data_IF_273745047820
#
_entry.id   IF_273745047820
#
_cell.length_a   1.000
_cell.length_b   1.000
_cell.length_c   1.000
_cell.angle_alpha   90.00
_cell.angle_beta   90.00
_cell.angle_gamma   90.00
#
_symmetry.space_group_name_H-M   'P 1'
#
loop_
_entity.id
_entity.type
_entity.pdbx_description
1 polymer ?
#
# COMPACT_ATOMS: atom_id res chain seq x y z
N UNK A 1 -32.69 -13.62 -1.59
CA UNK A 1 -31.27 -13.82 -2.74
C UNK A 1 -30.26 -12.28 -2.13
N UNK A 2 -29.18 -12.24 -1.87
CA UNK A 2 -28.09 -11.29 -1.81
C UNK A 2 -27.93 -10.83 -3.20
N UNK A 3 -27.76 -9.31 -3.61
CA UNK A 3 -27.45 -8.36 -4.21
C UNK A 3 -26.45 -7.58 -3.89
N UNK A 4 -25.64 -6.90 -5.03
CA UNK A 4 -24.61 -6.47 -5.20
C UNK A 4 -24.65 -5.52 -4.55
N UNK A 5 -25.73 -4.24 -4.35
CA UNK A 5 -26.53 -2.88 -3.33
C UNK A 5 -26.49 -3.83 -2.10
N UNK A 6 -26.32 -4.83 -1.58
CA UNK A 6 -26.88 -5.34 -0.22
C UNK A 6 -25.57 -4.83 0.76
N UNK A 7 -25.88 -4.62 1.71
CA UNK A 7 -24.30 -4.19 2.83
C UNK A 7 -23.32 -5.90 3.03
N UNK A 8 -22.45 -5.59 3.51
CA UNK A 8 -22.23 -6.77 4.22
C UNK A 8 -20.56 -6.48 5.03
N UNK A 9 -20.61 -6.95 6.25
CA UNK A 9 -19.61 -7.16 7.16
C UNK A 9 -18.50 -7.63 7.39
N UNK A 10 -17.33 -6.94 6.85
CA UNK A 10 -16.12 -7.77 6.67
C UNK A 10 -15.16 -7.44 8.07
N UNK A 11 -15.31 -8.44 8.49
CA UNK A 11 -14.41 -8.37 10.34
C UNK A 11 -15.12 -7.28 10.93
N UNK A 12 -14.43 -6.06 11.75
CA UNK A 12 -14.89 -4.77 11.60
C UNK A 12 -15.56 -3.64 10.88
N UNK A 13 -15.39 -3.89 9.55
CA UNK A 13 -15.57 -2.75 8.64
C UNK A 13 -16.99 -3.55 7.74
N UNK A 14 -18.32 -2.55 8.02
CA UNK A 14 -19.48 -2.47 7.99
C UNK A 14 -19.54 -1.58 6.24
N UNK A 15 -19.31 -2.20 4.91
CA UNK A 15 -19.60 -1.91 4.19
C UNK A 15 -21.17 -1.76 3.46
N UNK A 16 -21.48 -0.36 2.57
CA UNK A 16 -22.68 -0.72 2.12
C UNK A 16 -23.04 -0.75 1.38
N UNK A 17 -22.46 -2.37 0.08
CA UNK A 17 -22.74 -2.61 -0.35
C UNK A 17 -21.14 -3.74 -0.82
N UNK A 18 -21.34 -4.35 -2.27
CA UNK A 18 -20.60 -5.64 -2.26
C UNK A 18 -19.74 -5.18 -3.93
N UNK A 19 -19.90 -3.94 -4.13
CA UNK A 19 -19.16 -3.76 -5.30
C UNK A 19 -17.37 -2.89 -4.94
N UNK A 20 -16.64 -3.72 -4.96
CA UNK A 20 -15.13 -3.53 -4.19
C UNK A 20 -14.18 -3.08 -5.30
N UNK A 21 -13.34 -1.35 -5.11
CA UNK A 21 -12.26 -1.57 -5.80
C UNK A 21 -11.37 -2.11 -5.81
N UNK A 22 -10.68 -2.70 -6.55
CA UNK A 22 -9.87 -3.51 -7.09
C UNK A 22 -8.27 -2.48 -6.69
N UNK A 23 -7.44 -3.37 -6.05
CA UNK A 23 -6.22 -2.66 -6.32
C UNK A 23 -5.42 -2.05 -7.58
N UNK A 24 -5.17 -1.08 -7.84
CA UNK A 24 -4.42 -0.45 -9.20
C UNK A 24 -3.39 0.33 -8.77
N UNK A 25 -2.29 -0.12 -9.35
CA UNK A 25 -0.89 0.47 -8.84
C UNK A 25 -1.10 2.00 -10.46
N UNK A 26 -0.83 3.27 -9.78
CA UNK A 26 -1.13 4.10 -11.11
C UNK A 26 0.09 5.02 -11.18
N UNK A 27 0.73 5.07 -10.24
CA UNK A 27 2.54 5.82 -10.63
C UNK A 27 2.20 7.31 -10.29
N UNK A 28 1.74 7.41 -9.36
CA UNK A 28 1.15 9.08 -9.12
C UNK A 28 1.47 9.94 -7.73
N UNK A 29 2.32 8.97 -7.16
CA UNK A 29 3.04 9.51 -6.32
C UNK A 29 4.00 10.44 -6.45
N UNK A 30 5.23 11.14 -5.57
CA UNK A 30 6.56 11.67 -5.56
C UNK A 30 7.22 10.45 -5.73
N UNK A 31 8.36 11.15 -6.58
CA UNK A 31 9.89 10.09 -6.45
C UNK A 31 10.55 9.89 -4.81
N UNK A 32 10.22 10.13 -3.54
CA UNK A 32 9.97 10.41 -2.49
C UNK A 32 8.93 9.33 -1.95
N UNK A 33 8.01 8.86 -2.89
CA UNK A 33 6.98 7.85 -2.44
C UNK A 33 5.66 8.00 -1.96
N UNK A 34 5.66 9.63 -1.92
CA UNK A 34 4.96 10.58 -0.92
C UNK A 34 3.38 10.46 -1.54
N UNK A 35 2.25 10.06 -1.30
CA UNK A 35 0.75 10.06 -1.75
C UNK A 35 0.93 11.41 -1.85
N UNK A 36 0.21 11.93 -2.87
CA UNK A 36 -0.09 13.01 -3.74
C UNK A 36 -1.13 13.77 -3.44
N UNK A 37 -2.26 15.06 -4.05
CA UNK A 37 -3.15 15.98 -3.35
C UNK A 37 -4.00 15.04 -4.73
N UNK A 38 -3.74 14.95 -5.85
CA UNK A 38 -4.53 14.11 -7.10
C UNK A 38 -4.94 12.99 -6.36
N UNK A 39 -4.01 11.73 -5.47
CA UNK A 39 -4.23 10.80 -5.03
C UNK A 39 -5.55 10.82 -4.13
N UNK A 40 -5.65 11.87 -3.41
CA UNK A 40 -6.54 11.76 -2.43
C UNK A 40 -7.77 12.32 -3.30
N UNK A 41 -8.14 13.20 -4.24
CA UNK A 41 -9.32 13.41 -4.77
C UNK A 41 -9.52 12.04 -6.21
N UNK A 42 -8.63 11.33 -6.50
CA UNK A 42 -9.08 10.04 -6.95
C UNK A 42 -9.77 8.94 -6.33
N UNK A 43 -9.29 8.61 -4.88
CA UNK A 43 -9.70 7.95 -4.51
C UNK A 43 -10.94 8.21 -3.52
N UNK A 44 -10.93 9.79 -3.17
CA UNK A 44 -12.46 10.51 -2.62
C UNK A 44 -13.65 10.27 -3.79
N UNK A 45 -13.35 10.50 -4.63
CA UNK A 45 -14.45 10.45 -6.29
C UNK A 45 -14.72 8.61 -6.54
N UNK A 46 -14.38 8.21 -5.50
CA UNK A 46 -14.77 6.30 -5.78
C UNK A 46 -14.85 5.96 -4.60
N UNK A 47 -15.56 6.62 -3.73
CA UNK A 47 -15.75 6.68 -1.98
C UNK A 47 -17.12 5.83 -1.61
N UNK A 48 -18.13 5.47 -3.15
CA UNK A 48 -19.54 4.89 -3.44
C UNK A 48 -19.08 3.73 -3.33
N UNK A 49 -17.73 2.99 -3.92
CA UNK A 49 -17.41 1.29 -3.32
C UNK A 49 -17.62 1.37 -1.82
N UNK A 50 -17.89 0.26 -1.92
CA UNK A 50 -17.84 -0.85 -0.45
C UNK A 50 -16.63 -0.70 0.05
N UNK A 51 -15.76 -1.20 -0.21
CA UNK A 51 -14.65 -0.97 -0.12
C UNK A 51 -13.46 -0.85 -0.92
N UNK A 52 -12.60 0.39 -0.75
CA UNK A 52 -11.59 0.49 -1.76
C UNK A 52 -10.31 0.15 -1.11
N UNK A 53 -9.66 -1.14 -1.90
CA UNK A 53 -8.21 -1.66 -2.09
C UNK A 53 -7.19 -0.55 -2.52
N UNK A 54 -6.57 -0.33 -1.70
CA UNK A 54 -5.73 0.91 -2.06
C UNK A 54 -4.35 0.75 -2.97
N UNK A 55 -3.90 0.92 -3.94
CA UNK A 55 -2.66 0.55 -4.90
C UNK A 55 -1.89 0.09 -3.95
N UNK A 56 -1.01 -0.78 -4.77
CA UNK A 56 -0.23 -1.11 -4.00
C UNK A 56 0.89 -0.61 -3.31
N UNK A 57 1.11 -0.54 -1.74
CA UNK A 57 1.78 0.39 -0.84
C UNK A 57 3.35 -0.34 -0.29
N UNK A 58 4.06 0.36 -1.03
CA UNK A 58 5.72 0.23 -0.15
C UNK A 58 6.11 -0.37 1.01
N UNK A 59 5.93 -1.62 1.64
CA UNK A 59 6.34 -1.29 3.30
C UNK A 59 7.92 -0.57 3.52
N UNK A 60 8.54 -0.93 2.75
CA UNK A 60 10.23 -0.38 2.94
C UNK A 60 10.69 -0.35 1.40
N UNK A 61 12.01 0.77 1.53
CA UNK A 61 12.92 0.86 0.88
C UNK A 61 12.75 -0.13 -0.48
N UNK A 62 13.81 -1.04 0.29
CA UNK A 62 14.05 -2.48 -0.05
C UNK A 62 12.83 -2.94 -0.75
N UNK A 63 11.95 -3.31 -0.92
CA UNK A 63 11.04 -4.30 -1.00
C UNK A 63 9.73 -3.27 -2.54
N UNK A 64 10.12 -2.19 -2.54
CA UNK A 64 9.73 -1.46 -3.51
C UNK A 64 10.84 -0.62 -5.11
N UNK A 65 10.52 -0.96 -6.00
CA UNK A 65 10.97 -0.92 -7.06
C UNK A 65 10.27 -0.53 -8.62
N UNK A 66 8.73 0.01 -8.52
CA UNK A 66 8.11 0.47 -9.25
C UNK A 66 8.51 2.39 -9.14
N UNK A 67 8.31 2.75 -10.12
CA UNK A 67 8.72 4.49 -10.64
C UNK A 67 7.20 5.07 -9.76
N UNK A 68 7.25 5.98 -9.11
CA UNK A 68 6.71 6.67 -8.18
C UNK A 68 5.47 6.16 -7.78
N UNK A 69 5.34 4.73 -7.36
CA UNK A 69 4.55 3.89 -6.50
C UNK A 69 4.60 4.63 -5.07
N UNK A 70 3.82 4.12 -4.12
CA UNK A 70 3.89 4.75 -2.97
C UNK A 70 4.52 4.14 -1.82
N UNK A 71 4.96 4.56 -0.61
CA UNK A 71 5.27 3.78 0.34
C UNK A 71 4.73 3.80 1.72
N UNK A 72 4.97 3.52 2.85
CA UNK A 72 4.34 3.49 4.18
C UNK A 72 5.69 3.44 5.46
N UNK A 73 6.83 3.34 4.83
CA UNK A 73 8.31 3.43 5.96
C UNK A 73 8.47 4.45 6.65
N UNK A 74 7.96 5.63 6.04
CA UNK A 74 8.38 7.10 6.87
C UNK A 74 7.23 7.57 7.33
N UNK A 75 7.33 9.03 8.31
CA UNK A 75 6.29 9.52 8.56
C UNK A 75 5.89 10.68 7.28
N UNK A 76 6.85 11.28 6.40
CA UNK A 76 6.24 11.90 5.87
C UNK A 76 5.00 11.19 4.73
N UNK A 77 5.65 9.82 4.53
CA UNK A 77 4.34 8.94 3.69
C UNK A 77 3.45 8.37 4.23
N UNK A 78 3.53 8.06 5.97
CA UNK A 78 2.18 8.12 6.43
C UNK A 78 1.38 9.42 6.53
N UNK A 79 1.96 10.77 6.65
CA UNK A 79 1.10 12.44 6.44
C UNK A 79 0.73 12.31 4.56
N UNK A 80 1.32 11.61 3.58
CA UNK A 80 0.49 11.48 2.54
C UNK A 80 -0.58 10.66 2.31
N UNK A 81 -0.72 9.48 3.31
CA UNK A 81 -1.62 8.54 3.20
C UNK A 81 -2.97 9.30 4.10
N UNK A 82 -2.58 9.62 4.96
CA UNK A 82 -3.40 10.61 6.11
C UNK A 82 -4.54 11.33 5.09
N UNK A 83 -3.90 12.16 4.28
CA UNK A 83 -4.29 12.96 3.50
C UNK A 83 -5.75 12.44 2.24
N UNK A 84 -5.35 10.93 2.17
CA UNK A 84 -5.93 10.16 1.12
C UNK A 84 -7.22 9.63 1.93
N UNK A 85 -6.97 8.83 3.32
CA UNK A 85 -7.48 8.37 3.90
C UNK A 85 -9.07 9.52 4.44
N UNK A 86 -8.35 10.39 5.16
CA UNK A 86 -9.55 11.70 5.63
C UNK A 86 -10.38 11.83 4.26
N UNK A 87 -10.01 12.34 2.88
CA UNK A 87 -10.92 12.58 1.95
C UNK A 87 -11.72 11.66 1.68
N UNK A 88 -11.05 9.67 1.54
CA UNK A 88 -11.95 8.88 1.76
C UNK A 88 -13.10 8.77 2.69
N UNK A 89 -12.96 8.80 4.00
CA UNK A 89 -13.54 9.01 4.93
C UNK A 89 -14.71 9.91 4.96
N UNK A 90 -14.37 11.61 4.84
CA UNK A 90 -15.14 12.43 4.71
C UNK A 90 -16.25 12.63 3.21
N UNK A 91 -15.62 11.83 2.55
CA UNK A 91 -16.42 11.31 0.80
C UNK A 91 -18.05 10.04 1.59
N UNK A 92 -17.64 9.53 2.90
CA UNK A 92 -18.05 8.11 3.67
C UNK A 92 -17.31 7.15 3.06
N UNK A 93 -16.37 6.87 2.19
CA UNK A 93 -15.86 5.85 1.79
C UNK A 93 -15.11 4.70 3.29
N UNK A 94 -15.07 3.48 2.78
CA UNK A 94 -14.17 2.95 3.14
C UNK A 94 -12.71 2.58 3.05
N UNK A 95 -11.57 2.46 2.97
CA UNK A 95 -10.23 2.23 2.48
C UNK A 95 -9.34 1.10 3.08
N UNK A 96 -8.67 0.20 2.97
CA UNK A 96 -7.66 -0.26 3.68
C UNK A 96 -6.54 -0.67 2.91
N UNK A 97 -5.01 -0.66 3.11
CA UNK A 97 -3.68 -0.39 2.53
C UNK A 97 -3.51 -1.93 1.88
N UNK A 98 -2.93 -2.08 0.59
CA UNK A 98 -2.24 -2.94 0.18
C UNK A 98 -0.66 -3.07 0.43
N UNK A 99 -0.27 -3.70 1.28
CA UNK A 99 0.79 -3.86 1.95
C UNK A 99 1.94 -4.66 0.99
N UNK A 100 2.90 -4.15 0.62
CA UNK A 100 3.45 -5.07 -1.30
C UNK A 100 5.05 -4.80 -1.01
N UNK A 101 5.59 -5.69 -1.04
CA UNK A 101 6.86 -6.19 -1.40
C UNK A 101 7.15 -6.79 -2.40
N UNK A 102 7.86 -6.33 -3.28
CA UNK A 102 8.09 -6.77 -4.84
C UNK A 102 8.85 -8.08 -5.15
N UNK A 103 10.18 -7.90 -4.11
CA UNK A 103 11.03 -9.15 -3.80
C UNK A 103 12.01 -8.76 -5.27
N UNK A 104 12.40 -9.88 -5.87
CA UNK A 104 13.10 -10.14 -6.83
C UNK A 104 12.87 -9.81 -8.02
N UNK A 105 11.68 -8.47 -8.32
CA UNK A 105 11.43 -7.89 -9.55
C UNK A 105 11.77 -6.54 -9.13
N UNK A 106 12.32 -6.13 -8.14
CA UNK A 106 13.19 -4.94 -7.43
C UNK A 106 14.21 -4.82 -8.45
N UNK A 107 14.46 -3.58 -8.97
CA UNK A 107 15.60 -3.34 -9.65
C UNK A 107 17.00 -2.25 -8.51
N UNK A 108 18.29 -2.34 -8.38
CA UNK A 108 19.41 -2.40 -7.81
C UNK A 108 19.17 -0.98 -8.01
N UNK A 109 18.81 0.14 -8.87
CA UNK A 109 18.70 1.84 -8.83
C UNK A 109 17.75 1.67 -8.01
N UNK A 110 16.64 1.14 -7.47
CA UNK A 110 15.84 1.89 -6.14
C UNK A 110 16.35 1.83 -4.78
N UNK A 111 17.86 1.36 -5.09
CA UNK A 111 18.46 1.07 -2.92
C UNK A 111 19.86 1.03 -3.36
N UNK A 112 19.93 1.82 -3.97
CA UNK A 112 21.74 2.71 -4.01
C UNK A 112 22.57 1.07 -4.85
N UNK A 113 22.03 0.59 -5.15
CA UNK A 113 23.02 -0.83 -5.96
C UNK A 113 22.78 -2.40 -4.74
N UNK A 114 21.68 -1.90 -3.65
CA UNK A 114 21.98 -3.57 -3.23
C UNK A 114 20.52 -4.03 -4.06
N UNK A 115 21.24 -5.52 -4.16
CA UNK A 115 20.03 -6.36 -4.52
C UNK A 115 19.10 -6.97 -3.99
N UNK A 116 17.97 -7.05 -4.84
CA UNK A 116 16.71 -7.62 -4.47
C UNK A 116 16.89 -8.75 -3.66
N UNK A 117 15.86 -9.05 -2.99
CA UNK A 117 15.24 -10.16 -1.70
C UNK A 117 14.82 -10.96 -2.84
N UNK A 118 14.80 -12.35 -2.01
CA UNK A 118 13.84 -13.53 -3.07
C UNK A 118 13.75 -14.67 -1.90
N UNK A 119 13.16 -15.51 -2.12
CA UNK A 119 12.99 -16.85 -1.38
C UNK A 119 14.22 -17.94 -1.80
N UNK A 120 14.60 -17.73 -3.40
CA UNK A 120 15.82 -17.98 -3.62
C UNK A 120 16.34 -17.42 -4.74
N UNK A 121 17.81 -17.61 -5.10
CA UNK A 121 18.75 -16.81 -5.69
C UNK A 121 18.64 -16.79 -7.21
N UNK A 122 17.40 -15.88 -7.41
CA UNK A 122 16.87 -16.20 -9.18
C UNK A 122 16.56 -15.05 -9.72
N UNK A 123 16.34 -14.99 -10.79
CA UNK A 123 16.12 -13.71 -11.57
C UNK A 123 15.04 -13.97 -12.19
N UNK A 124 13.86 -12.89 -11.94
CA UNK A 124 13.10 -12.49 -12.58
C UNK A 124 13.13 -12.42 -14.25
N UNK A 125 12.25 -12.87 -14.73
CA UNK A 125 11.81 -12.90 -16.38
C UNK A 125 11.94 -11.71 -16.55
N UNK A 126 12.78 -10.86 -18.08
CA UNK A 126 11.90 -9.66 -18.52
C UNK A 126 12.83 -8.59 -17.95
N UNK A 127 12.17 -7.44 -17.49
CA UNK A 127 12.89 -5.93 -17.48
C UNK A 127 11.56 -5.67 -16.58
N UNK A 128 13.11 -4.56 -15.58
CA UNK A 128 12.13 -3.58 -14.21
C UNK A 128 12.42 -2.26 -15.08
N UNK A 129 10.86 -1.95 -14.74
CA UNK A 129 10.79 -0.41 -15.28
C UNK A 129 11.51 0.44 -13.76
N UNK A 130 12.64 1.09 -14.44
CA UNK A 130 13.44 2.22 -13.85
C UNK A 130 12.99 3.51 -13.53
N UNK A 131 13.47 4.46 -13.08
CA UNK A 131 12.98 5.93 -13.38
C UNK A 131 13.71 6.59 -14.55
N UNK A 132 14.85 6.02 -15.29
CA UNK A 132 15.36 6.54 -16.51
C UNK A 132 15.06 5.83 -17.70
N UNK A 133 15.54 4.52 -17.92
CA UNK A 133 14.50 3.44 -18.88
C UNK A 133 14.79 1.87 -18.03
N UNK A 134 13.59 1.49 -18.99
CA UNK A 134 13.43 -0.32 -19.13
C UNK A 134 14.90 -1.20 -18.81
N UNK A 135 14.85 -2.28 -17.43
CA UNK A 135 16.56 -2.27 -17.24
C UNK A 135 15.93 -3.96 -16.75
N UNK A 136 17.50 -4.47 -16.99
CA UNK A 136 17.37 -6.31 -16.82
C UNK A 136 16.86 -6.51 -15.41
N UNK A 137 16.11 -7.23 -15.53
CA UNK A 137 16.66 -7.94 -13.97
C UNK A 137 17.45 -7.89 -13.11
N UNK A 138 17.70 -8.29 -12.04
CA UNK A 138 18.79 -8.81 -11.01
C UNK A 138 18.79 -10.28 -10.72
N UNK A 139 19.97 -10.95 -10.22
CA UNK A 139 19.86 -11.89 -9.72
C UNK A 139 19.47 -11.51 -7.87
N UNK A 140 18.13 -12.06 -7.86
CA UNK A 140 18.23 -11.70 -5.98
C UNK A 140 18.74 -12.72 -5.18
N UNK A 141 19.54 -11.89 -3.94
CA UNK A 141 19.36 -12.44 -3.16
C UNK A 141 18.84 -13.42 -1.87
N UNK A 142 19.19 -14.66 -1.88
CA UNK A 142 18.78 -15.57 -0.81
C UNK A 142 18.19 -14.98 0.22
N UNK A 143 17.41 -14.69 1.13
CA UNK A 143 16.65 -14.42 2.10
C UNK A 143 16.97 -15.44 2.64
N UNK A 144 18.25 -15.47 3.79
CA UNK A 144 18.63 -16.37 4.31
C UNK A 144 18.27 -16.27 5.60
N UNK A 145 17.55 -15.37 5.77
CA UNK A 145 17.07 -15.11 7.59
C UNK A 145 15.28 -15.02 7.24
N UNK A 146 14.59 -15.56 7.79
CA UNK A 146 12.69 -15.08 7.46
C UNK A 146 12.20 -14.22 8.57
N UNK A 147 13.60 -13.25 9.09
CA UNK A 147 13.21 -11.89 9.98
C UNK A 147 12.84 -11.03 9.13
N UNK A 148 13.88 -10.75 7.95
CA UNK A 148 13.84 -9.38 7.28
C UNK A 148 12.27 -9.07 6.82
N UNK A 149 11.77 -9.64 6.34
CA UNK A 149 10.56 -9.18 5.75
C UNK A 149 9.39 -9.07 6.81
N UNK A 150 9.60 -10.01 7.71
CA UNK A 150 8.43 -9.74 9.30
C UNK A 150 8.47 -8.90 9.71
N UNK A 151 9.55 -7.81 9.99
CA UNK A 151 9.74 -6.79 10.85
C UNK A 151 9.47 -5.90 9.82
N UNK A 152 9.58 -5.81 8.40
CA UNK A 152 8.72 -4.40 7.84
C UNK A 152 7.27 -4.60 7.45
N UNK A 153 6.40 -5.74 7.68
CA UNK A 153 5.74 -5.98 7.34
C UNK A 153 4.39 -5.66 8.97
N UNK A 154 5.07 -6.05 9.90
CA UNK A 154 4.52 -5.71 11.16
C UNK A 154 4.54 -4.16 11.23
N UNK A 155 5.67 -3.58 10.88
CA UNK A 155 6.09 -1.78 10.86
C UNK A 155 4.93 -0.87 9.99
N UNK A 156 4.98 -1.54 8.99
CA UNK A 156 3.71 -0.70 8.01
C UNK A 156 2.50 -1.60 8.33
N UNK A 157 1.97 -2.29 9.07
CA UNK A 157 0.77 -2.49 9.49
C UNK A 157 0.43 -1.81 10.66
N UNK A 158 1.67 -1.40 11.68
CA UNK A 158 1.54 -0.54 12.71
C UNK A 158 0.76 0.81 11.91
N UNK A 159 1.44 1.13 11.01
CA UNK A 159 1.42 2.61 11.09
C UNK A 159 0.27 2.46 10.08
N UNK A 160 -0.07 1.63 9.34
CA UNK A 160 -1.48 1.54 8.70
C UNK A 160 -2.97 1.76 9.83
N UNK A 161 -1.89 1.09 11.06
CA UNK A 161 -3.64 1.15 11.87
C UNK A 161 -3.43 2.50 12.43
N UNK A 162 -2.06 3.35 12.54
CA UNK A 162 -2.52 4.91 12.74
C UNK A 162 -2.85 5.42 12.02
N UNK A 163 -3.02 5.57 10.55
CA UNK A 163 -3.74 6.23 9.62
C UNK A 163 -4.87 5.81 10.04
N UNK A 164 -5.76 4.74 10.21
CA UNK A 164 -6.79 4.45 10.31
C UNK A 164 -7.63 5.17 11.67
N UNK A 165 -6.56 4.84 12.73
CA UNK A 165 -7.38 5.69 14.08
C UNK A 165 -7.51 7.26 14.42
N UNK A 166 -6.27 8.00 13.08
CA UNK A 166 -6.16 9.19 13.41
C UNK A 166 -7.45 10.21 12.16
N UNK A 167 -8.11 9.33 11.70
CA UNK A 167 -9.48 9.80 10.86
C UNK A 167 -10.41 9.40 11.96
N UNK A 168 -11.27 10.65 12.13
CA UNK A 168 -12.46 11.41 13.00
C UNK A 168 -13.34 9.88 12.65
N UNK A 169 -13.70 8.77 11.95
CA UNK A 169 -14.52 7.58 12.54
C UNK A 169 -13.86 6.81 13.58
N UNK A 170 -12.78 7.09 14.11
CA UNK A 170 -12.31 6.07 15.05
C UNK A 170 -12.12 6.32 16.34
N UNK A 171 -12.73 7.41 16.80
CA UNK A 171 -13.15 8.21 18.01
C UNK A 171 -14.13 7.40 18.40
N UNK A 172 -15.41 7.40 17.82
CA UNK A 172 -16.38 6.35 18.10
C UNK A 172 -16.24 4.85 18.45
N UNK A 173 -15.21 4.03 18.64
CA UNK A 173 -14.52 3.23 18.87
C UNK A 173 -14.89 3.04 20.60
N UNK A 174 -15.22 2.88 21.52
CA UNK A 174 -15.03 2.38 23.32
C UNK A 174 -13.62 1.97 23.10
N UNK A 175 -13.05 2.51 23.89
CA UNK A 175 -11.84 1.10 24.46
C UNK A 175 -12.10 0.22 25.31
N UNK A 176 -11.46 -0.60 24.09
CA UNK A 176 -11.58 -2.34 24.15
C UNK A 176 -10.22 -2.27 25.13
N UNK A 177 -10.53 -2.17 26.63
CA UNK A 177 -9.12 -2.77 27.32
C UNK A 177 -9.14 -4.06 27.33
N UNK A 178 -7.99 -4.49 26.89
CA UNK A 178 -7.25 -5.32 27.50
C UNK A 178 -5.47 -5.02 27.97
#
# INVERSE_FOLDING_TARGET
MTTLFDPIRLGDIEAPNRIFMAPMTRARGTRDHVSTSIMAQYYAQRASAGLIISEAIGISQQGLGWPFATGLWSDEQVAGWLRVTDAVHAAGGRIIAQLWHMGRTVHPSFNGGVQPLSASGTTAPGHAHTYTASSRTSRADPCARTKCLRSSTIFAARREMRCARGSMACRCMPPTGI
#
